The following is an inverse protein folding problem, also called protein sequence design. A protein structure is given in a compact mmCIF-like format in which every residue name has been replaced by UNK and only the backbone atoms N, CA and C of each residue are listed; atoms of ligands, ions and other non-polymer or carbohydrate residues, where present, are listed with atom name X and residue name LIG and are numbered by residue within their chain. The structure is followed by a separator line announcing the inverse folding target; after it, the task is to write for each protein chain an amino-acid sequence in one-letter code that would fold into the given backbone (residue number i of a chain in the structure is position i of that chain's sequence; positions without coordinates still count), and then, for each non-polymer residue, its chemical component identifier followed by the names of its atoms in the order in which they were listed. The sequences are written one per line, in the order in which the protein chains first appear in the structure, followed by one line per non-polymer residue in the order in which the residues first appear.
data_IF_830033673784
#
_entry.id   IF_830033673784
#
_cell.length_a   1.000
_cell.length_b   1.000
_cell.length_c   1.000
_cell.angle_alpha   90.00
_cell.angle_beta   90.00
_cell.angle_gamma   90.00
#
_symmetry.space_group_name_H-M   'P 1'
#
loop_
_entity.id
_entity.type
_entity.pdbx_description
1 polymer ?
#
# COMPACT_ATOMS: atom_id res chain seq x y z
N UNK A 1 -3.30 -2.24 40.21
CA UNK A 1 -3.61 -2.04 38.62
C UNK A 1 -4.83 -1.60 38.30
N UNK A 2 -5.12 -0.58 37.41
CA UNK A 2 -6.03 -0.11 36.86
C UNK A 2 -6.51 -0.85 35.51
N UNK A 3 -7.17 -1.17 35.58
CA UNK A 3 -7.64 -1.88 33.83
C UNK A 3 -8.79 -1.62 33.42
N UNK A 4 -8.90 -0.57 31.99
CA UNK A 4 -9.66 0.14 31.19
C UNK A 4 -9.94 -0.90 30.03
N UNK A 5 -11.09 -1.27 30.00
CA UNK A 5 -11.98 -2.12 28.43
C UNK A 5 -12.35 -1.09 27.85
N UNK A 6 -11.99 -1.03 26.76
CA UNK A 6 -12.61 0.29 25.82
C UNK A 6 -12.68 -0.71 24.15
N UNK A 7 -13.95 0.15 23.97
CA UNK A 7 -14.28 -0.64 22.68
C UNK A 7 -14.55 0.52 21.52
N UNK A 8 -13.97 0.78 20.51
CA UNK A 8 -13.97 1.70 19.15
C UNK A 8 -14.77 1.22 18.50
N UNK A 9 -15.91 2.31 18.27
CA UNK A 9 -16.77 1.70 17.19
C UNK A 9 -16.36 2.25 15.70
N UNK A 10 -15.43 2.89 15.43
CA UNK A 10 -14.60 3.30 13.87
C UNK A 10 -13.12 2.93 14.36
N UNK A 11 -12.52 2.51 12.87
CA UNK A 11 -11.39 2.58 13.21
C UNK A 11 -10.41 4.45 13.07
N UNK A 12 -9.38 4.24 13.46
CA UNK A 12 -8.22 5.17 13.45
C UNK A 12 -7.49 5.39 14.62
N UNK A 13 -6.77 6.27 14.77
CA UNK A 13 -5.94 6.56 15.38
C UNK A 13 -6.45 7.20 16.72
N UNK A 14 -6.28 6.59 18.18
CA UNK A 14 -6.90 7.50 19.20
C UNK A 14 -5.86 7.59 20.50
N UNK A 15 -5.92 8.89 21.22
CA UNK A 15 -4.71 9.61 21.56
C UNK A 15 -5.59 9.52 23.27
N UNK A 16 -5.45 8.63 24.27
CA UNK A 16 -5.91 8.89 25.50
C UNK A 16 -5.09 9.62 26.40
N UNK A 17 -5.15 10.36 26.89
CA UNK A 17 -5.26 11.30 28.15
C UNK A 17 -5.93 11.36 29.27
N UNK A 18 -5.38 11.25 30.67
CA UNK A 18 -5.94 11.42 32.26
C UNK A 18 -5.98 13.01 32.06
N UNK A 19 -7.21 13.51 32.17
CA UNK A 19 -7.17 14.92 32.59
C UNK A 19 -7.47 15.37 33.95
N UNK A 20 -7.74 14.45 34.58
CA UNK A 20 -8.13 14.56 35.63
C UNK A 20 -8.19 13.88 36.88
N UNK A 21 -7.24 13.62 37.95
CA UNK A 21 -7.23 12.54 38.75
C UNK A 21 -7.42 13.39 40.00
N UNK A 22 -8.09 11.77 40.75
CA UNK A 22 -8.07 12.74 42.68
C UNK A 22 -7.69 11.15 43.48
N UNK A 23 -6.90 11.85 44.63
CA UNK A 23 -6.41 10.07 45.33
C UNK A 23 -7.38 10.80 46.52
N UNK A 24 -8.20 9.84 46.86
CA UNK A 24 -8.99 9.69 47.78
C UNK A 24 -8.20 8.84 49.23
N UNK A 25 -7.88 9.03 49.98
CA UNK A 25 -7.97 7.94 51.20
C UNK A 25 -8.32 6.75 51.62
N UNK A 26 -8.48 5.76 52.23
CA UNK A 26 -9.20 4.73 52.31
C UNK A 26 -10.26 4.53 53.20
N UNK A 27 -10.43 6.02 54.11
CA UNK A 27 -11.63 6.16 54.93
C UNK A 27 -12.41 7.03 54.58
N UNK A 28 -11.80 7.89 52.71
CA UNK A 28 -12.64 8.27 52.36
C UNK A 28 -12.62 10.52 52.57
N UNK A 29 -12.09 10.52 53.81
CA UNK A 29 -12.12 11.36 54.51
C UNK A 29 -11.01 12.66 53.67
N UNK A 30 -10.07 12.49 53.04
CA UNK A 30 -9.10 13.77 52.21
C UNK A 30 -9.30 13.17 51.25
N UNK A 31 -9.33 14.24 50.22
CA UNK A 31 -9.44 14.10 49.11
C UNK A 31 -8.24 15.37 48.10
N UNK A 32 -7.36 14.48 47.76
CA UNK A 32 -6.24 15.50 46.64
C UNK A 32 -6.83 15.90 45.49
N UNK A 33 -6.51 16.72 44.64
CA UNK A 33 -7.16 16.58 43.24
C UNK A 33 -5.70 16.94 42.54
N UNK A 34 -5.41 16.02 41.79
CA UNK A 34 -4.21 15.88 41.05
C UNK A 34 -3.94 16.87 39.88
N UNK A 35 -3.39 18.11 39.90
CA UNK A 35 -3.28 18.88 38.50
C UNK A 35 -3.48 17.91 37.50
N UNK A 36 -3.69 18.89 36.34
CA UNK A 36 -3.77 18.43 35.23
C UNK A 36 -1.98 17.68 34.42
N UNK A 37 -1.16 18.82 34.60
CA UNK A 37 0.71 18.35 34.22
C UNK A 37 1.10 17.49 34.88
N UNK A 38 0.45 17.34 36.04
CA UNK A 38 1.26 15.99 37.25
C UNK A 38 0.38 14.94 37.03
N UNK A 39 -0.74 14.73 36.49
CA UNK A 39 -1.58 14.15 35.95
C UNK A 39 -0.62 13.44 34.74
N UNK A 40 -0.64 13.71 33.95
CA UNK A 40 0.24 13.62 32.46
C UNK A 40 1.55 13.28 32.12
N UNK A 41 2.45 13.88 33.61
CA UNK A 41 3.67 13.40 33.90
C UNK A 41 3.44 12.05 34.72
N UNK A 42 2.53 11.26 35.53
CA UNK A 42 2.55 10.53 35.87
C UNK A 42 2.16 9.21 34.86
N UNK A 43 1.25 9.64 34.03
CA UNK A 43 0.28 8.55 33.52
C UNK A 43 1.02 8.66 31.50
N UNK A 44 1.26 9.66 31.64
CA UNK A 44 1.88 10.05 29.97
C UNK A 44 0.57 10.03 29.29
N UNK A 45 0.86 10.04 27.79
CA UNK A 45 -0.44 9.91 26.79
C UNK A 45 0.01 8.95 26.07
N UNK A 46 -0.96 8.01 25.71
CA UNK A 46 -0.92 6.77 25.50
C UNK A 46 -1.53 7.35 24.20
N UNK A 47 -1.26 6.59 22.89
CA UNK A 47 -1.81 6.52 21.60
C UNK A 47 -1.60 5.38 20.77
N UNK A 48 -3.17 4.73 20.15
CA UNK A 48 -3.09 3.63 19.95
C UNK A 48 -3.85 3.42 18.97
N UNK A 49 -3.88 2.85 17.65
CA UNK A 49 -4.37 2.90 16.22
C UNK A 49 -5.15 1.49 16.13
N UNK A 50 -6.54 1.48 15.90
CA UNK A 50 -7.54 0.73 16.04
C UNK A 50 -7.95 0.33 14.62
N UNK A 51 -6.84 -0.76 14.14
CA UNK A 51 -6.64 -1.21 12.67
C UNK A 51 -8.12 -1.89 12.29
N UNK A 52 -8.54 -2.09 10.90
CA UNK A 52 -10.00 -3.39 10.79
C UNK A 52 -9.32 -4.35 10.95
N UNK A 53 -10.22 -5.36 11.32
CA UNK A 53 -9.60 -6.88 10.68
C UNK A 53 -10.08 -7.24 9.24
N UNK A 54 -9.56 -7.77 9.05
CA UNK A 54 -9.30 -8.46 7.44
C UNK A 54 -10.72 -9.32 7.27
N UNK A 55 -11.54 -9.45 6.05
CA UNK A 55 -12.57 -10.27 5.90
C UNK A 55 -11.42 -11.61 4.99
N UNK A 56 -11.07 -12.60 4.93
CA UNK A 56 -11.17 -13.60 4.41
C UNK A 56 -11.85 -13.80 2.69
N UNK A 57 -11.20 -13.39 1.86
CA UNK A 57 -11.66 -13.47 0.36
C UNK A 57 -11.41 -14.95 0.01
N UNK A 58 -12.97 -15.17 -0.31
CA UNK A 58 -12.84 -17.07 -0.91
C UNK A 58 -12.53 -16.98 -2.33
N UNK A 59 -12.29 -15.84 -3.25
CA UNK A 59 -12.17 -16.03 -4.52
C UNK A 59 -10.81 -16.12 -5.23
N UNK A 60 -10.78 -16.48 -6.37
CA UNK A 60 -9.51 -16.79 -6.60
C UNK A 60 -9.06 -15.56 -7.70
N UNK A 61 -9.31 -14.58 -6.90
CA UNK A 61 -8.79 -13.05 -7.95
C UNK A 61 -7.17 -13.21 -8.33
N UNK A 62 -6.69 -13.97 -7.68
CA UNK A 62 -5.07 -14.36 -7.93
C UNK A 62 -5.05 -15.15 -9.06
N UNK A 63 -5.82 -15.64 -9.68
CA UNK A 63 -5.94 -16.52 -10.54
C UNK A 63 -6.26 -15.61 -12.08
N UNK A 64 -6.39 -14.35 -11.80
CA UNK A 64 -6.94 -13.88 -13.01
C UNK A 64 -5.57 -12.30 -13.07
N UNK A 65 -4.54 -12.44 -11.91
CA UNK A 65 -3.76 -11.66 -11.93
C UNK A 65 -2.49 -12.78 -12.35
N UNK A 66 -2.71 -13.91 -12.17
CA UNK A 66 -1.85 -14.67 -13.04
C UNK A 66 -2.19 -15.12 -14.27
N UNK A 67 -3.45 -14.96 -14.81
CA UNK A 67 -3.81 -14.53 -16.64
C UNK A 67 -3.39 -13.63 -17.11
N UNK A 68 -3.31 -12.25 -16.51
CA UNK A 68 -2.86 -10.91 -16.92
C UNK A 68 -1.29 -10.70 -16.45
N UNK A 69 -0.60 -11.77 -15.64
CA UNK A 69 0.62 -11.84 -15.60
C UNK A 69 1.41 -12.24 -16.98
N UNK A 70 0.78 -13.33 -17.38
CA UNK A 70 1.12 -13.97 -18.67
C UNK A 70 1.16 -13.55 -19.99
N UNK A 71 0.81 -11.80 -19.94
CA UNK A 71 0.37 -11.42 -21.07
C UNK A 71 1.91 -10.97 -21.74
N UNK A 72 2.24 -11.44 -22.70
CA UNK A 72 3.65 -11.32 -23.58
C UNK A 72 3.43 -10.08 -23.95
N UNK A 73 3.07 -8.74 -23.34
CA UNK A 73 2.90 -7.93 -23.61
C UNK A 73 4.18 -6.76 -23.44
N UNK A 74 5.12 -6.80 -24.79
CA UNK A 74 6.24 -5.93 -24.00
C UNK A 74 6.60 -4.37 -24.40
N UNK A 75 7.20 -3.51 -23.79
CA UNK A 75 6.97 -2.07 -24.02
C UNK A 75 7.33 -1.57 -25.57
N UNK A 76 6.43 -1.10 -26.12
CA UNK A 76 6.62 -0.66 -27.88
C UNK A 76 7.50 0.85 -26.97
N UNK A 77 7.80 1.51 -26.05
CA UNK A 77 9.22 2.47 -25.95
C UNK A 77 9.96 2.60 -25.37
N UNK A 78 10.36 1.24 -24.43
CA UNK A 78 11.10 0.68 -23.74
C UNK A 78 11.96 -0.08 -24.18
N UNK A 79 13.47 0.40 -24.24
CA UNK A 79 14.34 -0.88 -24.50
C UNK A 79 14.67 -1.53 -23.51
N UNK A 80 14.78 -3.17 -23.64
CA UNK A 80 14.93 -4.04 -22.74
C UNK A 80 16.20 -4.95 -23.01
N UNK A 81 16.58 -6.40 -22.01
CA UNK A 81 17.58 -7.11 -22.12
C UNK A 81 16.55 -8.44 -22.84
N UNK A 82 15.32 -8.42 -22.75
CA UNK A 82 14.65 -9.71 -23.15
C UNK A 82 14.78 -10.22 -24.28
N UNK A 83 15.53 -11.31 -24.79
CA UNK A 83 15.58 -11.98 -25.97
C UNK A 83 14.37 -11.83 -26.95
N UNK A 84 13.05 -12.77 -26.05
CA UNK A 84 12.01 -13.37 -26.40
C UNK A 84 11.38 -12.52 -27.48
N UNK A 85 11.32 -10.97 -27.96
CA UNK A 85 10.96 -9.97 -28.09
C UNK A 85 12.08 -9.20 -28.77
N UNK A 86 11.77 -8.80 -30.19
CA UNK A 86 12.51 -7.52 -30.71
C UNK A 86 12.00 -6.38 -30.91
N UNK A 87 12.75 -5.42 -30.43
CA UNK A 87 11.90 -3.84 -30.17
C UNK A 87 12.54 -3.06 -31.49
N UNK A 88 13.44 -3.30 -31.72
CA UNK A 88 14.19 -2.29 -32.76
C UNK A 88 15.35 -3.57 -33.66
N UNK A 89 15.82 -3.12 -34.91
CA UNK A 89 16.86 -3.47 -35.49
C UNK A 89 17.42 -1.93 -36.46
N UNK A 90 18.60 -1.75 -35.48
CA UNK A 90 19.71 -0.76 -35.89
C UNK A 90 20.64 -0.98 -36.52
N UNK A 91 21.81 -0.17 -37.29
CA UNK A 91 22.84 0.01 -37.94
C UNK A 91 24.24 -0.59 -36.86
N UNK A 92 24.86 -1.35 -36.25
CA UNK A 92 26.13 -1.01 -35.36
C UNK A 92 26.83 0.20 -35.09
N UNK A 93 26.47 0.29 -33.75
CA UNK A 93 27.47 1.88 -33.09
C UNK A 93 28.52 1.20 -32.19
N UNK A 94 29.53 2.20 -31.73
CA UNK A 94 30.24 1.42 -30.78
C UNK A 94 29.73 1.82 -30.20
N UNK A 95 30.32 0.34 -28.92
CA UNK A 95 29.36 0.09 -27.54
C UNK A 95 28.37 -0.90 -28.11
N UNK A 96 27.71 -1.28 -29.44
CA UNK A 96 26.75 -2.23 -29.14
C UNK A 96 27.34 -3.61 -29.13
N UNK A 97 26.30 -4.56 -27.86
CA UNK A 97 26.66 -6.04 -27.85
C UNK A 97 26.50 -6.47 -28.85
N UNK A 98 28.23 -7.28 -29.30
CA UNK A 98 28.07 -8.19 -30.19
C UNK A 98 26.99 -9.56 -30.74
N UNK A 99 27.04 -9.89 -28.87
CA UNK A 99 26.15 -11.09 -29.33
C UNK A 99 24.36 -10.48 -29.63
N UNK A 100 24.45 -9.24 -29.84
CA UNK A 100 23.28 -9.36 -30.28
C UNK A 100 22.50 -8.63 -32.00
N UNK A 101 24.10 -9.18 -32.63
CA UNK A 101 23.97 -9.12 -33.78
C UNK A 101 23.15 -9.69 -34.84
N UNK A 102 22.38 -9.28 -36.00
CA UNK A 102 21.17 -10.12 -36.46
C UNK A 102 22.26 -10.62 -37.92
N UNK A 103 22.84 -11.90 -37.90
CA UNK A 103 23.50 -12.47 -38.63
C UNK A 103 22.63 -12.31 -40.08
N UNK A 104 21.81 -13.09 -40.00
CA UNK A 104 20.80 -13.34 -41.45
C UNK A 104 20.56 -11.71 -42.16
N UNK A 105 20.08 -11.07 -41.36
CA UNK A 105 20.24 -9.11 -41.97
C UNK A 105 20.96 -8.64 -42.44
N UNK A 106 22.51 -8.80 -41.51
CA UNK A 106 23.62 -8.11 -41.87
C UNK A 106 24.29 -8.60 -43.18
N UNK A 107 23.80 -10.32 -43.14
CA UNK A 107 24.53 -10.57 -44.70
C UNK A 107 23.37 -10.58 -46.22
N UNK A 108 21.95 -9.79 -45.87
CA UNK A 108 21.32 -9.13 -47.06
C UNK A 108 21.15 -7.71 -46.87
N UNK A 109 22.03 -6.83 -45.90
CA UNK A 109 22.34 -5.29 -46.25
C UNK A 109 23.34 -4.92 -46.43
N UNK A 110 24.83 -6.20 -46.45
CA UNK A 110 26.10 -5.92 -45.85
C UNK A 110 26.35 -4.85 -45.13
N UNK A 111 25.91 -4.30 -44.07
CA UNK A 111 25.95 -3.64 -42.85
C UNK A 111 25.53 -4.19 -41.38
N UNK A 112 26.40 -4.10 -40.70
CA UNK A 112 26.34 -4.91 -39.98
C UNK A 112 25.04 -3.82 -39.17
N UNK A 113 23.59 -5.26 -38.90
CA UNK A 113 23.04 -5.18 -37.84
C UNK A 113 22.35 -5.76 -36.47
N UNK A 114 22.30 -4.78 -35.51
CA UNK A 114 22.20 -4.97 -34.01
C UNK A 114 20.39 -4.77 -33.86
N UNK A 115 20.14 -6.09 -33.09
CA UNK A 115 18.83 -5.91 -32.66
C UNK A 115 18.71 -5.19 -30.67
N UNK A 116 17.80 -4.55 -30.46
CA UNK A 116 17.19 -4.20 -29.54
C UNK A 116 16.57 -4.94 -28.87
N UNK A 117 15.97 -5.38 -27.45
CA UNK A 117 15.35 -6.33 -27.03
C UNK A 117 14.42 -5.33 -26.33
N UNK A 118 13.17 -5.97 -26.94
CA UNK A 118 12.08 -5.52 -25.52
C UNK A 118 12.50 -5.54 -24.09
N UNK A 119 11.30 -4.85 -23.54
CA UNK A 119 11.64 -4.56 -22.18
C UNK A 119 9.87 -5.72 -21.71
N UNK A 120 10.22 -6.47 -20.83
CA UNK A 120 9.14 -7.10 -20.70
C UNK A 120 8.00 -6.39 -19.44
N UNK A 121 6.78 -6.28 -19.75
CA UNK A 121 6.14 -5.15 -18.84
C UNK A 121 5.25 -6.30 -18.26
N UNK A 122 6.00 -5.99 -16.72
CA UNK A 122 4.99 -7.02 -15.37
C UNK A 122 3.81 -5.98 -15.19
N UNK A 123 2.89 -6.56 -15.38
CA UNK A 123 1.66 -6.25 -14.62
C UNK A 123 1.45 -6.21 -13.24
N UNK A 124 1.62 -4.72 -13.00
CA UNK A 124 1.29 -5.07 -11.72
C UNK A 124 -0.03 -4.71 -10.86
N UNK A 125 -0.75 -5.29 -10.31
CA UNK A 125 -2.16 -4.96 -9.69
C UNK A 125 -1.68 -3.59 -8.88
N UNK A 126 -2.98 -2.60 -9.51
CA UNK A 126 -2.96 -1.18 -9.18
C UNK A 126 -4.19 -1.50 -8.39
N UNK A 127 -4.58 -1.11 -7.25
CA UNK A 127 -5.90 -0.79 -6.28
C UNK A 127 -5.76 0.81 -6.51
N UNK A 128 -7.06 1.10 -6.60
CA UNK A 128 -7.19 3.05 -6.38
C UNK A 128 -7.89 3.06 -5.51
N UNK A 129 -8.00 3.71 -4.49
CA UNK A 129 -8.99 4.35 -3.65
C UNK A 129 -9.43 5.38 -3.71
N UNK A 130 -10.52 5.65 -3.88
CA UNK A 130 -11.35 6.93 -4.26
C UNK A 130 -11.67 6.92 -2.22
N UNK A 131 -10.84 7.99 -1.96
CA UNK A 131 -10.84 8.68 -0.29
C UNK A 131 -11.84 9.63 -0.50
N UNK A 132 -12.65 10.14 -1.43
CA UNK A 132 -12.98 11.27 -1.11
C UNK A 132 -14.75 10.72 -1.06
N UNK A 133 -15.21 10.89 -0.18
CA UNK A 133 -16.52 10.86 0.72
C UNK A 133 -17.31 12.11 0.75
N UNK A 134 -18.54 11.79 0.67
CA UNK A 134 -19.74 13.28 0.90
C UNK A 134 -19.81 13.44 2.63
N UNK A 135 -19.52 13.87 2.82
CA UNK A 135 -19.08 14.89 4.43
C UNK A 135 -20.45 14.94 4.87
N UNK A 136 -21.57 15.36 4.14
CA UNK A 136 -23.31 15.37 4.27
C UNK A 136 -23.78 13.98 4.71
N UNK A 137 -22.94 13.21 4.67
CA UNK A 137 -23.85 11.94 5.05
C UNK A 137 -24.45 11.43 6.20
N UNK A 138 -24.79 10.93 6.74
CA UNK A 138 -24.65 10.75 8.34
C UNK A 138 -24.09 9.18 8.31
N UNK A 139 -23.96 8.59 7.78
CA UNK A 139 -23.01 7.58 8.05
C UNK A 139 -21.89 7.73 7.07
N UNK A 140 -21.18 8.63 6.71
CA UNK A 140 -19.77 8.78 6.49
C UNK A 140 -18.44 8.04 6.65
N UNK A 141 -18.74 8.24 8.31
CA UNK A 141 -17.47 7.12 9.16
C UNK A 141 -18.05 5.39 8.37
N UNK A 142 -19.23 5.23 8.47
CA UNK A 142 -19.01 3.75 8.41
C UNK A 142 -19.16 3.35 6.94
N UNK A 143 -18.76 4.15 6.00
CA UNK A 143 -18.75 3.99 4.93
C UNK A 143 -17.13 3.90 4.82
N UNK A 144 -16.53 5.25 5.25
CA UNK A 144 -15.12 5.05 5.48
C UNK A 144 -14.69 3.95 5.45
N UNK A 145 -14.95 3.35 7.04
CA UNK A 145 -14.60 2.26 7.57
C UNK A 145 -14.82 1.27 7.01
N UNK A 146 -16.03 0.89 5.99
CA UNK A 146 -15.98 -0.07 4.81
C UNK A 146 -14.85 0.11 4.01
N UNK A 147 -14.61 0.81 3.51
CA UNK A 147 -13.52 1.11 2.57
C UNK A 147 -12.34 0.94 2.69
N UNK A 148 -12.27 1.29 4.08
CA UNK A 148 -10.23 0.96 4.98
C UNK A 148 -10.41 -0.79 4.89
N UNK A 149 -11.69 -1.19 5.49
CA UNK A 149 -11.70 -2.61 5.59
C UNK A 149 -11.33 -3.77 4.62
N UNK A 150 -12.18 -3.16 3.19
CA UNK A 150 -12.08 -3.68 1.73
C UNK A 150 -10.76 -3.12 1.20
N UNK A 151 -10.09 -2.31 1.15
CA UNK A 151 -8.73 -2.25 0.78
C UNK A 151 -7.65 -3.09 1.43
N UNK A 152 -8.18 -3.32 3.12
CA UNK A 152 -7.08 -3.93 3.56
C UNK A 152 -7.22 -5.40 3.48
N UNK A 153 -8.41 -6.26 3.64
CA UNK A 153 -8.57 -7.28 2.69
C UNK A 153 -8.44 -7.72 1.49
N UNK A 154 -8.18 -6.96 0.73
CA UNK A 154 -7.88 -6.95 -0.60
C UNK A 154 -6.41 -7.31 -0.51
N UNK A 155 -5.59 -6.77 0.32
CA UNK A 155 -4.38 -6.36 0.34
C UNK A 155 -3.65 -7.30 0.78
N UNK A 156 -4.40 -7.48 2.20
CA UNK A 156 -4.00 -9.37 2.50
C UNK A 156 -4.24 -10.33 1.46
N UNK A 157 -5.54 -10.21 1.04
CA UNK A 157 -5.36 -11.40 -0.07
C UNK A 157 -4.28 -11.66 -0.70
N UNK A 158 -3.93 -10.28 -1.31
CA UNK A 158 -3.10 -10.55 -2.68
C UNK A 158 -1.51 -11.10 -2.44
N UNK A 159 -1.49 -10.62 -0.96
CA UNK A 159 -0.23 -11.13 -0.11
C UNK A 159 -0.01 -12.32 0.20
N UNK A 160 -0.89 -13.25 0.59
CA UNK A 160 -1.16 -14.71 1.14
C UNK A 160 -1.47 -15.15 -0.47
N UNK A 161 -1.54 -14.19 -1.64
CA UNK A 161 -1.07 -15.32 -3.00
C UNK A 161 -0.29 -14.77 -3.66
N UNK A 162 1.47 -14.57 -2.43
CA UNK A 162 2.80 -13.40 -3.18
C UNK A 162 2.31 -12.49 -4.68
N UNK A 163 1.22 -11.83 -3.92
CA UNK A 163 0.71 -10.84 -5.58
C UNK A 163 1.23 -9.43 -5.14
N UNK A 164 2.63 -8.77 -5.45
CA UNK A 164 3.11 -7.65 -5.14
C UNK A 164 1.47 -7.12 -6.01
N UNK A 165 1.67 -5.77 -5.18
CA UNK A 165 0.74 -4.90 -5.64
C UNK A 165 0.56 -3.48 -5.64
N UNK A 166 0.37 -2.49 -5.74
CA UNK A 166 0.01 -0.76 -5.59
C UNK A 166 -1.16 -0.26 -4.85
N UNK A 167 -0.92 0.36 -4.04
CA UNK A 167 -2.17 1.29 -3.75
C UNK A 167 -2.01 2.87 -3.65
N UNK A 168 -2.71 3.22 -4.47
CA UNK A 168 -2.85 4.39 -4.96
C UNK A 168 -4.37 5.36 -4.37
N UNK A 169 -4.34 6.36 -3.76
CA UNK A 169 -5.43 7.46 -3.43
C UNK A 169 -4.60 8.97 -3.15
N UNK A 170 -5.47 9.63 -3.67
CA UNK A 170 -5.54 10.93 -3.62
C UNK A 170 -6.39 11.60 -2.02
N UNK A 171 -4.76 12.22 -1.78
CA UNK A 171 -4.80 12.95 -0.57
C UNK A 171 -5.23 14.57 -0.40
N UNK A 172 -6.63 15.05 -0.13
CA UNK A 172 -6.57 16.12 -0.66
C UNK A 172 -6.15 17.34 0.16
N UNK A 173 -5.49 16.75 1.34
CA UNK A 173 -4.94 17.94 2.39
C UNK A 173 -3.32 18.23 2.05
N UNK A 174 -2.73 17.25 1.55
CA UNK A 174 -1.89 17.34 0.60
C UNK A 174 -1.63 17.83 -0.60
N UNK A 175 -3.00 17.73 -1.57
CA UNK A 175 -3.19 18.32 -2.72
C UNK A 175 -2.14 17.27 -3.77
N UNK A 176 -2.16 16.16 -3.00
CA UNK A 176 -0.98 14.57 -3.71
C UNK A 176 -1.99 13.67 -3.64
N UNK A 177 -1.26 12.82 -4.97
CA UNK A 177 -1.31 11.07 -5.21
C UNK A 177 -0.70 10.39 -4.22
N UNK A 178 -0.93 9.62 -2.96
CA UNK A 178 -0.14 9.07 -2.25
C UNK A 178 -0.15 7.64 -2.96
N UNK A 179 1.21 6.79 -3.07
CA UNK A 179 1.41 5.93 -3.71
C UNK A 179 2.23 4.71 -2.40
N UNK A 180 1.58 4.00 -1.84
CA UNK A 180 2.20 2.66 -1.56
C UNK A 180 2.74 1.08 -2.04
N UNK A 181 4.11 1.17 -2.53
CA UNK A 181 3.96 -0.40 -2.61
C UNK A 181 3.66 -1.64 -1.76
N UNK A 182 2.96 -2.52 -2.14
CA UNK A 182 2.36 -3.67 -0.88
C UNK A 182 2.94 -4.97 -1.40
N UNK A 183 4.10 -5.38 -0.82
CA UNK A 183 4.67 -6.70 -0.90
C UNK A 183 4.76 -7.78 0.17
N UNK A 184 4.75 -7.10 1.57
CA UNK A 184 5.08 -8.25 2.25
C UNK A 184 3.42 -7.63 3.31
N UNK A 185 3.35 -8.08 4.55
CA UNK A 185 2.40 -7.76 5.46
C UNK A 185 3.37 -7.00 6.44
N UNK A 186 4.26 -6.24 6.77
CA UNK A 186 4.76 -5.16 7.04
C UNK A 186 4.84 -3.97 6.23
N UNK A 187 4.62 -3.58 4.91
CA UNK A 187 3.85 -2.84 4.03
C UNK A 187 2.56 -2.64 4.37
N UNK A 188 1.30 -3.98 4.27
CA UNK A 188 0.41 -3.75 4.42
C UNK A 188 -0.29 -3.13 5.62
N UNK A 189 0.47 -3.45 7.14
CA UNK A 189 0.49 -2.59 8.11
C UNK A 189 0.69 -1.44 7.74
N UNK A 190 1.94 -0.47 7.00
CA UNK A 190 2.04 0.46 6.93
C UNK A 190 1.04 1.85 6.32
N UNK A 191 0.55 0.62 5.32
CA UNK A 191 -0.58 1.26 4.40
C UNK A 191 -1.65 1.31 4.78
N UNK A 192 -2.08 0.30 6.12
CA UNK A 192 -3.28 0.58 7.10
C UNK A 192 -3.46 1.90 7.79
N UNK A 193 -1.81 1.80 7.90
CA UNK A 193 -1.68 3.13 9.22
C UNK A 193 -1.86 4.70 8.40
N UNK A 194 -1.52 4.61 7.49
CA UNK A 194 -1.40 5.62 6.41
C UNK A 194 -2.91 6.06 5.74
N UNK A 195 -3.70 5.07 5.81
CA UNK A 195 -5.13 5.58 5.59
C UNK A 195 -5.82 5.49 6.89
N UNK A 196 -5.51 5.45 8.03
CA UNK A 196 -6.15 5.98 9.22
C UNK A 196 -5.87 7.18 10.17
#
# INVERSE_FOLDING_TARGET
YLTLHVSAKHYGTVRMNIKRCRIVDMLKLFKIRVSTDAASRLFGESTFTIIPDYIPIENNIANYAEMGLETDDYSKTSKGDDPSEIFDIHEYHDGDKINRIHWKLTAKQDKTMVKDYSLPISNSIVLMADLHLDTNTDDYMLVYDTLVEAIASISYYLIENDTPHKVVWYDKKKDLSEVVNVTDEESARLLISLLL
#
